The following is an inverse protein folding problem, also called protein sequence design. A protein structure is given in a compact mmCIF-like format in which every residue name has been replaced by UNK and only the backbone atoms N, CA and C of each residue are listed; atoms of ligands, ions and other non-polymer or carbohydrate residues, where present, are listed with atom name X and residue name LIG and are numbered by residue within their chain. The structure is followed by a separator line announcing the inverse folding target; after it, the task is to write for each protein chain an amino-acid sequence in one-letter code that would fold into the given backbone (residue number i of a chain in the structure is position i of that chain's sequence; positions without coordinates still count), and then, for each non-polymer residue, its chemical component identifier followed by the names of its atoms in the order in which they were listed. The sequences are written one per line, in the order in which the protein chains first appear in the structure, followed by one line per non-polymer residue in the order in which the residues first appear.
data_IF_325605844191
#
_entry.id   IF_325605844191
#
_cell.length_a   1.000
_cell.length_b   1.000
_cell.length_c   1.000
_cell.angle_alpha   90.00
_cell.angle_beta   90.00
_cell.angle_gamma   90.00
#
_symmetry.space_group_name_H-M   'P 1'
#
loop_
_entity.id
_entity.type
_entity.pdbx_description
1 polymer ?
#
# COMPACT_ATOMS: atom_id res chain seq x y z
N UNK A 1 13.13 2.97 39.46
CA UNK A 1 13.43 4.13 38.69
C UNK A 1 13.40 3.49 37.64
N UNK A 2 14.12 2.99 36.08
CA UNK A 2 14.13 2.73 35.21
C UNK A 2 12.68 2.08 34.57
N UNK A 3 12.40 1.58 35.57
CA UNK A 3 10.98 0.60 35.19
C UNK A 3 9.61 1.74 35.41
N UNK A 4 9.81 2.51 36.00
CA UNK A 4 8.96 3.98 36.81
C UNK A 4 8.67 5.16 35.36
N UNK A 5 10.01 5.06 34.92
CA UNK A 5 10.28 6.03 33.78
C UNK A 5 9.48 5.31 32.34
N UNK A 6 10.09 3.95 32.07
CA UNK A 6 9.34 3.28 31.18
C UNK A 6 7.71 3.50 31.06
N UNK A 7 7.37 3.10 32.39
CA UNK A 7 5.89 3.05 32.51
C UNK A 7 5.14 4.45 32.25
N UNK A 8 5.78 5.51 32.82
CA UNK A 8 5.90 6.87 32.58
C UNK A 8 5.46 7.32 30.82
N UNK A 9 6.67 7.03 30.57
CA UNK A 9 6.69 7.54 28.80
C UNK A 9 5.36 6.80 27.66
N UNK A 10 5.47 5.12 28.51
CA UNK A 10 4.03 4.46 27.74
C UNK A 10 2.71 5.45 28.07
N UNK A 11 3.23 5.84 28.60
CA UNK A 11 1.64 6.05 29.71
C UNK A 11 1.37 7.53 28.34
N UNK A 12 2.28 8.61 28.43
CA UNK A 12 2.38 9.79 27.64
C UNK A 12 2.09 9.22 26.29
N UNK A 13 2.62 8.82 25.46
CA UNK A 13 2.67 7.84 24.02
C UNK A 13 0.97 7.62 24.00
N UNK A 14 0.80 6.49 24.84
CA UNK A 14 -0.66 6.54 24.55
C UNK A 14 -1.53 7.80 24.47
N UNK A 15 -1.48 8.72 25.32
CA UNK A 15 -2.22 9.93 26.12
C UNK A 15 -1.80 11.07 24.30
N UNK A 16 -0.90 10.87 24.35
CA UNK A 16 -0.38 11.58 23.30
C UNK A 16 -1.11 11.47 22.00
N UNK A 17 -1.12 9.93 21.64
CA UNK A 17 -1.78 9.24 20.25
C UNK A 17 -3.26 9.31 20.19
N UNK A 18 -4.44 9.16 21.63
CA UNK A 18 -5.43 9.72 21.83
C UNK A 18 -5.72 11.13 21.51
N UNK A 19 -4.61 12.32 21.68
CA UNK A 19 -5.15 13.67 21.93
C UNK A 19 -4.42 13.63 20.57
N UNK A 20 -4.29 13.61 19.49
CA UNK A 20 -3.21 13.81 18.41
C UNK A 20 -4.20 15.25 17.49
N UNK A 21 -4.00 16.18 17.56
CA UNK A 21 -4.86 17.14 17.13
C UNK A 21 -5.41 16.79 15.71
N UNK A 22 -6.46 16.49 15.04
CA UNK A 22 -7.22 16.06 13.72
C UNK A 22 -7.17 17.86 12.65
N UNK A 23 -6.54 17.74 11.89
CA UNK A 23 -6.96 18.44 10.78
C UNK A 23 -8.03 18.56 10.41
N UNK A 24 -9.16 20.11 11.03
CA UNK A 24 -10.46 19.79 10.33
C UNK A 24 -10.58 20.59 8.97
N UNK A 25 -9.61 21.14 8.45
CA UNK A 25 -9.48 21.96 7.34
C UNK A 25 -9.16 21.14 6.00
N UNK A 26 -7.75 20.23 6.36
CA UNK A 26 -7.45 19.67 5.06
C UNK A 26 -7.70 17.99 5.63
N UNK A 27 -8.49 17.89 5.36
CA UNK A 27 -8.85 16.41 6.03
C UNK A 27 -8.29 14.89 5.06
N UNK A 28 -7.91 15.30 3.94
CA UNK A 28 -7.11 14.57 2.87
C UNK A 28 -5.48 14.85 3.02
N UNK A 29 -4.56 14.79 4.21
CA UNK A 29 -3.21 15.40 4.45
C UNK A 29 -2.75 14.42 3.76
N UNK A 30 -2.28 13.19 2.90
CA UNK A 30 -1.67 12.06 2.43
C UNK A 30 -2.53 11.99 0.73
N UNK A 31 -3.35 13.07 0.86
CA UNK A 31 -4.01 13.17 -1.17
C UNK A 31 -3.75 11.69 -0.81
N UNK A 32 -4.76 10.69 -0.74
CA UNK A 32 -5.86 10.02 -0.98
C UNK A 32 -6.58 9.60 -1.69
N UNK A 33 -7.00 10.98 -1.97
CA UNK A 33 -8.65 11.16 -2.95
C UNK A 33 -8.52 12.32 -3.93
N UNK A 34 -7.29 12.63 -4.10
CA UNK A 34 -6.88 13.36 -5.10
C UNK A 34 -7.23 12.64 -7.08
N UNK A 35 -7.13 11.61 -7.18
CA UNK A 35 -7.42 10.57 -8.37
C UNK A 35 -9.30 10.55 -7.96
N UNK A 36 -10.28 10.51 -6.92
CA UNK A 36 -11.61 10.51 -6.73
C UNK A 36 -12.11 11.73 -8.15
N UNK A 37 -13.19 10.67 -8.28
CA UNK A 37 -14.00 11.74 -9.62
C UNK A 37 -14.75 13.06 -9.50
N UNK A 38 -14.16 13.68 -9.38
CA UNK A 38 -14.59 15.20 -8.65
C UNK A 38 -16.22 14.99 -10.36
N UNK A 39 -17.41 14.91 -10.22
CA UNK A 39 -18.16 15.71 -10.78
C UNK A 39 -19.17 16.45 -10.37
N UNK A 40 -18.61 17.23 -11.10
CA UNK A 40 -19.52 18.47 -11.43
C UNK A 40 -21.03 18.74 -12.06
N UNK A 41 -21.27 19.97 -12.06
CA UNK A 41 -22.96 19.92 -12.61
C UNK A 41 -22.58 19.80 -13.28
N UNK A 42 -21.59 20.40 -14.68
CA UNK A 42 -21.16 20.32 -16.14
C UNK A 42 -21.42 18.95 -16.39
N UNK A 43 -20.62 18.05 -15.63
CA UNK A 43 -20.58 16.81 -16.27
C UNK A 43 -22.21 15.78 -16.12
N UNK A 44 -22.61 16.14 -15.25
CA UNK A 44 -23.41 15.10 -15.22
C UNK A 44 -24.98 16.08 -15.69
N UNK A 45 -25.60 16.88 -16.05
CA UNK A 45 -26.26 17.95 -16.68
C UNK A 45 -25.80 18.99 -17.74
N UNK A 46 -25.34 18.63 -18.77
CA UNK A 46 -24.68 19.48 -19.67
C UNK A 46 -25.79 20.21 -20.92
N UNK A 47 -26.04 21.74 -20.81
CA UNK A 47 -27.06 21.52 -22.49
C UNK A 47 -25.86 21.95 -23.67
N UNK A 48 -25.89 22.15 -24.62
CA UNK A 48 -25.40 21.74 -26.01
C UNK A 48 -25.46 23.23 -26.69
N UNK A 49 -24.16 23.18 -27.23
CA UNK A 49 -24.07 24.82 -27.72
C UNK A 49 -25.43 24.93 -28.83
N UNK A 50 -26.09 26.02 -28.36
CA UNK A 50 -27.16 26.39 -29.45
C UNK A 50 -28.88 26.66 -28.99
N UNK A 51 -28.55 25.56 -27.89
CA UNK A 51 -30.00 25.39 -27.06
C UNK A 51 -29.62 25.74 -25.69
N UNK A 52 -30.29 26.82 -25.22
CA UNK A 52 -29.62 27.30 -23.48
C UNK A 52 -31.14 27.52 -23.28
N UNK A 53 -31.29 26.80 -22.06
CA UNK A 53 -32.16 27.17 -21.19
C UNK A 53 -32.31 28.78 -20.50
N UNK A 54 -33.43 28.99 -19.92
CA UNK A 54 -33.14 30.53 -19.44
C UNK A 54 -32.20 30.36 -18.38
N UNK A 55 -31.39 31.69 -18.58
CA UNK A 55 -29.94 32.03 -17.37
C UNK A 55 -30.67 31.71 -15.80
N UNK A 56 -31.89 32.19 -15.22
CA UNK A 56 -32.04 32.05 -13.97
C UNK A 56 -32.52 30.45 -14.06
N UNK A 57 -32.83 29.53 -14.59
CA UNK A 57 -33.17 28.51 -14.49
C UNK A 57 -31.62 27.52 -14.27
N UNK A 58 -31.48 27.77 -15.15
CA UNK A 58 -29.56 27.48 -15.36
C UNK A 58 -29.02 27.25 -13.99
N UNK A 59 -29.10 28.91 -13.39
CA UNK A 59 -28.25 29.26 -12.52
C UNK A 59 -29.34 28.74 -10.77
N UNK A 60 -30.01 28.39 -10.91
CA UNK A 60 -31.01 28.02 -10.22
C UNK A 60 -30.80 26.55 -10.25
N UNK A 61 -30.51 25.62 -10.93
CA UNK A 61 -30.36 24.25 -11.02
C UNK A 61 -29.11 23.99 -10.46
N UNK A 62 -27.77 24.78 -11.18
CA UNK A 62 -26.36 24.68 -10.40
C UNK A 62 -26.62 24.77 -9.25
N UNK A 63 -27.03 26.00 -8.56
CA UNK A 63 -27.13 26.07 -6.77
C UNK A 63 -28.03 24.96 -6.03
N UNK A 64 -29.16 24.51 -6.91
CA UNK A 64 -30.19 23.55 -6.09
C UNK A 64 -29.17 22.41 -5.52
N UNK A 65 -28.64 21.90 -7.20
CA UNK A 65 -27.52 20.43 -7.16
C UNK A 65 -26.57 20.67 -6.56
N UNK A 66 -26.16 22.01 -6.18
CA UNK A 66 -24.73 21.75 -5.65
C UNK A 66 -24.88 21.77 -3.71
N UNK A 67 -26.06 22.71 -3.18
CA UNK A 67 -26.90 22.12 -2.23
C UNK A 67 -27.18 20.75 -1.74
N UNK A 68 -27.76 20.38 -2.56
CA UNK A 68 -28.41 18.99 -2.56
C UNK A 68 -27.27 17.93 -2.01
N UNK A 69 -26.27 17.91 -2.87
CA UNK A 69 -25.25 16.98 -3.07
C UNK A 69 -24.50 17.39 -1.53
N UNK A 70 -24.45 18.90 -1.06
CA UNK A 70 -23.43 19.08 0.29
C UNK A 70 -23.92 18.40 1.60
N UNK A 71 -25.56 18.79 1.03
CA UNK A 71 -25.96 18.28 2.45
C UNK A 71 -26.28 16.69 2.67
N UNK A 72 -26.87 16.36 1.22
CA UNK A 72 -27.12 14.95 1.38
C UNK A 72 -25.36 14.18 1.55
N UNK A 73 -24.55 14.67 1.30
CA UNK A 73 -23.05 14.01 1.72
C UNK A 73 -22.89 14.29 3.10
N UNK A 74 -22.93 15.36 3.94
CA UNK A 74 -23.05 15.31 5.36
C UNK A 74 -24.03 14.80 6.02
N UNK A 75 -25.15 14.41 5.80
CA UNK A 75 -26.13 13.97 6.18
C UNK A 75 -25.32 12.21 6.34
N UNK A 76 -25.32 11.71 5.40
CA UNK A 76 -24.41 10.45 4.95
C UNK A 76 -23.59 9.80 5.67
N UNK A 77 -22.38 10.93 5.50
CA UNK A 77 -20.97 11.01 6.72
C UNK A 77 -21.70 11.06 8.03
N UNK A 78 -22.43 11.80 8.51
CA UNK A 78 -22.94 11.82 10.29
C UNK A 78 -23.95 10.23 10.37
N UNK A 79 -24.46 10.01 9.80
CA UNK A 79 -24.96 8.45 10.22
C UNK A 79 -24.56 7.39 9.69
N UNK A 80 -23.29 7.40 8.56
CA UNK A 80 -22.69 6.27 8.51
C UNK A 80 -20.97 6.47 8.69
N UNK A 81 -20.13 7.66 9.12
CA UNK A 81 -19.08 8.05 9.59
C UNK A 81 -18.56 7.55 10.53
N UNK A 82 -19.06 7.39 11.61
CA UNK A 82 -18.90 6.98 12.53
C UNK A 82 -18.64 5.37 12.58
N UNK A 83 -19.61 4.51 12.68
CA UNK A 83 -20.13 3.43 11.88
C UNK A 83 -18.53 2.79 11.18
N UNK A 84 -18.72 3.41 10.09
CA UNK A 84 -17.85 3.01 9.28
C UNK A 84 -15.93 2.69 9.97
N UNK A 85 -15.65 3.72 10.36
CA UNK A 85 -14.61 4.59 11.32
C UNK A 85 -14.27 3.19 11.75
N UNK A 86 -15.13 2.48 12.83
CA UNK A 86 -15.28 1.49 14.02
C UNK A 86 -15.15 -0.09 13.14
N UNK A 87 -15.39 -0.08 11.91
CA UNK A 87 -15.56 -0.96 11.31
C UNK A 87 -13.86 -0.87 10.83
N UNK A 88 -13.36 -0.46 10.10
CA UNK A 88 -11.88 0.14 10.07
C UNK A 88 -10.94 -0.40 10.05
N UNK A 89 -11.09 0.57 11.75
CA UNK A 89 -10.15 0.67 13.05
C UNK A 89 -10.15 -1.05 13.50
N UNK A 90 -11.18 -1.80 13.67
CA UNK A 90 -11.45 -3.10 13.72
C UNK A 90 -10.65 -3.89 12.54
N UNK A 91 -11.05 -4.24 11.91
CA UNK A 91 -10.12 -4.52 10.64
C UNK A 91 -8.82 -4.30 10.54
N UNK A 92 -8.60 -3.29 10.65
CA UNK A 92 -6.71 -3.02 10.69
C UNK A 92 -6.73 -3.74 11.72
N UNK A 93 -6.92 -3.80 13.12
CA UNK A 93 -6.40 -4.79 14.34
C UNK A 93 -6.44 -5.79 14.13
N UNK A 94 -7.68 -6.49 13.31
CA UNK A 94 -7.23 -8.12 13.20
C UNK A 94 -6.04 -8.61 12.33
N UNK A 95 -5.92 -7.57 11.36
CA UNK A 95 -4.87 -7.69 10.11
C UNK A 95 -3.59 -7.66 10.90
N UNK A 96 -3.48 -6.48 11.57
CA UNK A 96 -2.08 -6.65 12.59
C UNK A 96 -1.96 -8.04 13.27
N UNK A 97 -3.07 -8.34 14.20
CA UNK A 97 -3.25 -9.44 15.01
C UNK A 97 -2.55 -10.66 14.01
N UNK A 98 -3.10 -10.87 12.79
CA UNK A 98 -3.30 -12.22 12.02
C UNK A 98 -1.12 -12.05 11.82
N UNK A 99 -0.88 -10.66 11.15
CA UNK A 99 0.37 -10.32 10.84
C UNK A 99 1.27 -10.80 11.96
N UNK A 100 1.30 -10.41 13.29
CA UNK A 100 2.03 -10.97 14.27
C UNK A 100 2.36 -12.01 14.36
N UNK A 101 1.22 -12.50 14.79
CA UNK A 101 0.95 -14.46 15.54
C UNK A 101 1.07 -14.78 14.49
N UNK A 102 0.66 -15.24 13.36
CA UNK A 102 0.69 -15.89 12.29
C UNK A 102 1.80 -15.47 10.93
N UNK A 103 1.68 -14.76 10.55
CA UNK A 103 2.64 -14.58 9.38
C UNK A 103 4.02 -14.48 9.64
N UNK A 104 4.50 -13.69 10.98
CA UNK A 104 5.80 -13.19 10.99
C UNK A 104 6.29 -15.09 11.60
N UNK A 105 5.57 -15.54 12.36
CA UNK A 105 6.21 -17.28 12.94
C UNK A 105 5.96 -18.13 11.33
N UNK A 106 5.36 -17.90 10.46
CA UNK A 106 5.42 -18.94 9.31
C UNK A 106 6.55 -18.27 7.92
N UNK A 107 6.74 -16.90 8.21
CA UNK A 107 7.95 -16.32 7.35
C UNK A 107 9.26 -17.09 7.78
N UNK A 108 9.30 -16.87 9.62
CA UNK A 108 10.68 -17.85 10.05
C UNK A 108 10.54 -18.49 10.22
N UNK A 109 9.38 -19.91 9.57
CA UNK A 109 9.56 -21.29 9.86
C UNK A 109 10.04 -21.12 8.27
N UNK A 110 9.86 -20.84 7.25
CA UNK A 110 9.82 -21.15 5.76
C UNK A 110 11.70 -20.78 5.44
N UNK A 111 11.72 -19.43 6.18
CA UNK A 111 13.21 -19.07 6.34
C UNK A 111 14.26 -20.45 6.65
N UNK A 112 13.79 -20.95 7.75
CA UNK A 112 14.50 -22.16 8.25
C UNK A 112 14.72 -23.51 7.45
N UNK A 113 13.31 -23.30 6.71
CA UNK A 113 13.14 -24.57 5.73
C UNK A 113 14.11 -24.72 4.48
N UNK A 114 13.85 -23.18 4.30
CA UNK A 114 14.45 -22.69 2.53
C UNK A 114 16.26 -22.90 2.90
N UNK A 115 16.54 -22.70 4.31
CA UNK A 115 18.29 -22.39 4.69
C UNK A 115 18.46 -24.10 4.65
N UNK A 116 17.93 -24.94 5.00
CA UNK A 116 18.00 -26.25 4.71
C UNK A 116 18.06 -27.24 3.83
N UNK A 117 17.03 -26.47 2.42
CA UNK A 117 16.67 -26.76 1.27
C UNK A 117 18.34 -26.15 0.47
N UNK A 118 18.38 -25.00 1.23
CA UNK A 118 19.61 -24.58 0.47
C UNK A 118 21.23 -25.71 0.96
N UNK A 119 20.96 -25.69 2.19
CA UNK A 119 22.69 -26.48 1.93
C UNK A 119 22.31 -27.50 1.06
N UNK A 120 20.97 -28.50 0.74
CA UNK A 120 21.20 -29.71 -0.02
C UNK A 120 21.37 -29.14 -1.43
N UNK A 121 20.89 -28.44 -1.79
CA UNK A 121 21.40 -27.85 -3.23
C UNK A 121 23.00 -27.63 -2.94
N UNK A 122 23.16 -26.98 -2.35
CA UNK A 122 24.78 -26.59 -2.40
C UNK A 122 25.62 -27.65 -2.70
N UNK A 123 25.22 -28.98 -1.77
CA UNK A 123 26.04 -29.77 -2.16
C UNK A 123 25.82 -30.63 -3.35
N UNK A 124 24.72 -30.83 -3.80
CA UNK A 124 24.45 -31.46 -5.27
C UNK A 124 24.66 -30.47 -5.99
N UNK A 125 24.95 -29.06 -6.23
CA UNK A 125 26.03 -28.75 -7.24
C UNK A 125 27.58 -28.71 -6.76
N UNK A 126 28.16 -29.31 -5.56
CA UNK A 126 29.48 -29.53 -5.45
C UNK A 126 29.48 -31.11 -6.04
N UNK A 127 28.60 -31.81 -5.86
CA UNK A 127 28.74 -32.93 -6.33
C UNK A 127 28.54 -33.60 -7.57
N UNK A 128 27.43 -32.80 -8.25
CA UNK A 128 27.47 -32.97 -9.74
C UNK A 128 27.75 -31.88 -10.40
N UNK A 129 27.78 -30.96 -10.31
CA UNK A 129 28.14 -29.40 -10.95
C UNK A 129 29.63 -29.22 -11.43
N UNK A 130 30.52 -29.18 -9.73
CA UNK A 130 31.92 -29.01 -9.59
C UNK A 130 32.98 -30.26 -10.61
N UNK A 131 32.43 -31.66 -10.51
CA UNK A 131 32.70 -32.33 -11.39
C UNK A 131 32.49 -32.06 -12.66
N UNK A 132 31.37 -32.32 -13.20
CA UNK A 132 31.08 -31.48 -14.52
C UNK A 132 31.96 -30.38 -15.42
N UNK A 133 32.22 -29.38 -14.83
CA UNK A 133 32.98 -28.30 -14.72
C UNK A 133 34.35 -28.21 -14.89
N UNK A 134 34.59 -29.17 -13.84
CA UNK A 134 36.37 -29.50 -13.80
C UNK A 134 36.86 -30.19 -15.36
N UNK A 135 35.33 -31.08 -15.35
CA UNK A 135 35.95 -32.37 -16.77
C UNK A 135 35.88 -31.20 -18.15
N UNK A 136 34.95 -30.49 -17.99
CA UNK A 136 34.38 -29.28 -19.08
C UNK A 136 35.92 -28.67 -18.93
N UNK A 137 36.24 -28.29 -18.07
CA UNK A 137 37.34 -26.91 -18.11
C UNK A 137 38.30 -27.87 -18.44
N UNK A 138 38.82 -29.12 -18.02
CA UNK A 138 39.98 -29.81 -19.21
C UNK A 138 40.14 -30.22 -20.07
N UNK A 139 38.53 -30.56 -21.06
CA UNK A 139 38.89 -30.52 -22.60
C UNK A 139 38.99 -29.13 -23.38
N UNK A 140 38.24 -27.95 -22.93
CA UNK A 140 39.04 -26.95 -23.07
C UNK A 140 40.37 -26.54 -22.86
N UNK A 141 40.98 -26.91 -21.66
CA UNK A 141 42.48 -25.92 -21.36
C UNK A 141 44.15 -27.12 -22.34
N UNK A 142 42.71 -28.04 -23.34
CA UNK A 142 43.68 -28.56 -23.96
C UNK A 142 43.55 -27.39 -25.30
N UNK A 143 42.73 -26.77 -25.74
CA UNK A 143 42.45 -26.13 -26.74
C UNK A 143 43.59 -25.32 -26.54
N UNK A 144 44.60 -25.16 -27.28
CA UNK A 144 45.59 -24.09 -27.78
C UNK A 144 44.69 -22.88 -28.94
N UNK A 145 44.26 -21.92 -28.88
CA UNK A 145 43.90 -20.94 -29.82
C UNK A 145 45.64 -20.48 -30.59
N UNK A 146 46.14 -20.87 -31.88
CA UNK A 146 47.18 -20.15 -32.16
C UNK A 146 46.57 -18.63 -32.91
N UNK A 147 46.88 -17.90 -32.20
CA UNK A 147 46.11 -16.50 -32.90
C UNK A 147 47.08 -16.01 -34.03
N UNK A 148 46.93 -16.46 -35.41
CA UNK A 148 47.63 -16.18 -36.72
C UNK A 148 46.74 -14.33 -36.57
N UNK A 149 47.99 -13.26 -36.87
CA UNK A 149 47.61 -12.17 -36.89
C UNK A 149 47.74 -12.19 -38.49
N UNK A 150 46.97 -12.07 -39.21
CA UNK A 150 47.49 -11.94 -40.56
C UNK A 150 47.15 -9.96 -40.61
N UNK A 151 48.12 -9.98 -41.47
CA UNK A 151 48.56 -8.42 -41.87
C UNK A 151 47.65 -7.62 -42.77
#
# INVERSE_FOLDING_TARGET
MAEEQTELEERIIIKDQLTKEIDLVNRDPKRINEDVVKVDFEDVIAEPVGTYSFDGVWKTSYTTFTVSKYWCYRLLSAILGIPLAVVWGFLFALISFCHIWAVVPCIKSYLIEIQCVSRIYSLCIHTFCDPLFEALSKICSNVRVALRKEI
#
